data_IF_196015548603
#
_entry.id   IF_196015548603
#
_cell.length_a   1.000
_cell.length_b   1.000
_cell.length_c   1.000
_cell.angle_alpha   90.00
_cell.angle_beta   90.00
_cell.angle_gamma   90.00
#
_symmetry.space_group_name_H-M   'P 1'
#
loop_
_entity.id
_entity.type
_entity.pdbx_description
1 polymer ?
#
# COMPACT_ATOMS: atom_id res chain seq x y z
N UNK A 1 4.28 19.98 -42.44
CA UNK A 1 3.51 21.07 -42.88
C UNK A 1 1.91 20.11 -43.60
N UNK A 2 0.75 19.90 -42.73
CA UNK A 2 -0.25 19.12 -43.57
C UNK A 2 -0.73 20.24 -45.20
N UNK A 3 -0.59 18.92 -45.85
CA UNK A 3 -1.96 19.47 -47.46
C UNK A 3 -3.31 19.86 -46.10
N UNK A 4 -3.82 21.20 -46.42
CA UNK A 4 -5.26 21.66 -45.98
C UNK A 4 -6.05 20.50 -45.88
N UNK A 5 -6.35 19.90 -45.17
CA UNK A 5 -7.99 18.87 -45.08
C UNK A 5 -9.33 19.68 -45.67
N UNK A 6 -8.81 20.67 -46.04
CA UNK A 6 -10.34 21.28 -46.40
C UNK A 6 -10.82 21.23 -48.01
N UNK A 7 -9.90 21.04 -48.77
CA UNK A 7 -10.41 20.63 -50.14
C UNK A 7 -10.94 19.32 -50.24
N UNK A 8 -12.11 18.62 -49.61
CA UNK A 8 -13.32 17.56 -49.60
C UNK A 8 -13.63 17.75 -51.00
N UNK A 9 -13.96 18.74 -51.44
CA UNK A 9 -15.00 18.34 -53.10
C UNK A 9 -13.56 18.27 -54.11
N UNK A 10 -14.31 17.32 -55.25
CA UNK A 10 -13.75 16.93 -56.16
C UNK A 10 -13.56 18.58 -56.62
N UNK A 11 -14.70 19.63 -56.43
CA UNK A 11 -14.46 20.31 -58.01
C UNK A 11 -13.37 21.48 -56.94
N UNK A 12 -13.29 21.86 -55.83
CA UNK A 12 -12.24 22.75 -55.19
C UNK A 12 -11.00 22.47 -55.59
N UNK A 13 -10.53 20.98 -55.27
CA UNK A 13 -9.07 20.36 -55.73
C UNK A 13 -8.72 20.97 -57.28
N UNK A 14 -9.68 20.33 -58.25
CA UNK A 14 -9.45 20.69 -59.21
C UNK A 14 -9.93 21.92 -60.11
N UNK A 15 -10.92 23.08 -59.07
CA UNK A 15 -10.80 24.11 -59.52
C UNK A 15 -9.29 25.17 -59.37
N UNK A 16 -8.90 24.65 -57.99
CA UNK A 16 -8.05 25.64 -57.80
C UNK A 16 -7.04 25.21 -58.66
N UNK A 17 -6.42 23.61 -58.75
CA UNK A 17 -5.42 23.42 -59.77
C UNK A 17 -5.80 24.21 -61.22
N UNK A 18 -7.23 24.01 -61.70
CA UNK A 18 -7.46 25.19 -62.61
C UNK A 18 -7.14 26.63 -63.11
N UNK A 19 -7.31 27.06 -61.43
CA UNK A 19 -6.60 28.31 -61.10
C UNK A 19 -5.01 28.75 -61.69
N UNK A 20 -4.43 28.02 -61.25
CA UNK A 20 -3.03 27.86 -61.13
C UNK A 20 -2.43 27.97 -62.45
N UNK A 21 -3.02 27.17 -63.31
CA UNK A 21 -2.65 26.43 -64.54
C UNK A 21 -3.21 28.01 -65.37
N UNK A 22 -4.34 28.29 -65.08
CA UNK A 22 -4.55 29.72 -65.91
C UNK A 22 -3.74 30.90 -65.67
N UNK A 23 -3.42 31.37 -64.04
CA UNK A 23 -2.18 32.42 -63.44
C UNK A 23 -0.93 32.01 -63.91
N UNK A 24 -0.60 30.52 -64.82
CA UNK A 24 0.77 30.28 -65.11
C UNK A 24 0.86 31.23 -66.02
N UNK A 25 -0.03 30.60 -67.29
CA UNK A 25 -0.25 30.92 -68.44
C UNK A 25 -0.63 32.12 -68.61
N UNK A 26 -1.08 32.95 -67.97
CA UNK A 26 -1.13 34.43 -68.18
C UNK A 26 0.21 35.02 -67.72
N UNK A 27 0.74 34.47 -67.12
CA UNK A 27 1.93 35.04 -66.50
C UNK A 27 3.27 34.63 -67.73
N UNK A 28 2.82 33.69 -68.47
CA UNK A 28 3.75 33.20 -69.51
C UNK A 28 3.41 34.24 -70.64
N UNK A 29 1.96 34.34 -70.79
CA UNK A 29 1.86 35.45 -71.69
C UNK A 29 2.31 37.09 -71.96
N UNK A 30 2.85 37.22 -70.70
CA UNK A 30 3.22 38.79 -69.57
C UNK A 30 4.81 38.79 -70.08
N UNK A 31 5.25 37.67 -69.89
CA UNK A 31 6.93 37.17 -69.87
C UNK A 31 7.24 36.81 -71.47
N UNK A 32 5.88 36.83 -72.26
CA UNK A 32 6.49 36.19 -74.01
C UNK A 32 7.53 37.33 -74.76
N UNK A 33 7.44 38.29 -74.66
CA UNK A 33 8.55 39.01 -75.12
C UNK A 33 10.34 39.30 -74.69
N UNK A 34 9.83 38.72 -73.63
CA UNK A 34 11.55 38.52 -72.98
C UNK A 34 12.42 36.79 -73.38
N UNK A 35 10.64 36.08 -73.36
CA UNK A 35 11.05 34.76 -73.05
C UNK A 35 11.17 33.91 -75.05
N UNK A 36 10.21 34.12 -75.69
CA UNK A 36 10.27 33.89 -77.13
C UNK A 36 9.85 33.01 -77.46
N UNK A 37 9.32 32.12 -78.40
CA UNK A 37 9.36 30.98 -78.49
C UNK A 37 9.68 29.41 -78.51
N UNK A 38 10.93 29.78 -77.93
CA UNK A 38 11.51 28.56 -77.84
C UNK A 38 11.37 27.79 -76.94
N UNK A 39 10.74 28.27 -76.20
CA UNK A 39 10.57 27.76 -74.41
C UNK A 39 9.15 27.92 -74.31
N UNK A 40 8.07 26.94 -74.18
CA UNK A 40 6.63 27.02 -74.27
C UNK A 40 6.04 26.55 -73.40
N UNK A 41 7.33 25.59 -72.19
CA UNK A 41 5.94 24.68 -71.80
C UNK A 41 7.04 25.46 -69.60
N UNK A 42 7.93 26.44 -69.85
CA UNK A 42 9.17 26.19 -68.33
C UNK A 42 7.81 26.97 -67.79
N UNK A 43 6.99 27.47 -67.31
CA UNK A 43 5.85 27.72 -66.72
C UNK A 43 4.70 26.95 -66.30
N UNK A 44 4.42 26.34 -67.35
CA UNK A 44 3.49 25.37 -66.73
C UNK A 44 3.87 24.28 -66.21
N UNK A 45 5.31 23.35 -66.06
CA UNK A 45 5.65 22.61 -65.21
C UNK A 45 5.84 23.28 -63.55
N UNK A 46 5.51 24.42 -63.44
CA UNK A 46 5.73 25.62 -62.36
C UNK A 46 4.52 24.72 -61.89
N UNK A 47 3.56 25.36 -62.16
CA UNK A 47 1.74 24.69 -62.22
C UNK A 47 1.69 23.99 -61.74
N UNK A 48 2.12 22.80 -62.15
CA UNK A 48 2.03 21.00 -62.11
C UNK A 48 2.93 20.66 -61.04
N UNK A 49 3.87 21.02 -60.65
CA UNK A 49 4.77 21.03 -59.37
C UNK A 49 3.94 21.66 -58.08
N UNK A 50 2.94 22.64 -58.10
CA UNK A 50 2.47 23.06 -56.77
C UNK A 50 0.82 22.40 -57.15
N UNK A 51 0.32 22.28 -57.97
CA UNK A 51 -0.67 21.20 -58.21
C UNK A 51 -0.67 19.84 -57.72
N UNK A 52 0.76 19.49 -57.66
CA UNK A 52 1.40 18.19 -57.55
C UNK A 52 1.14 18.26 -55.91
N UNK A 53 1.94 19.58 -54.96
CA UNK A 53 2.35 19.23 -53.75
C UNK A 53 0.80 19.80 -53.30
N UNK A 54 0.17 20.52 -53.83
CA UNK A 54 -1.26 20.65 -52.69
C UNK A 54 -2.52 20.30 -53.41
N UNK A 55 -3.03 19.88 -54.63
CA UNK A 55 -4.29 19.19 -55.62
C UNK A 55 -3.88 17.73 -55.02
N UNK A 56 -2.97 17.22 -55.37
CA UNK A 56 -2.61 15.26 -55.45
C UNK A 56 -2.54 15.22 -57.13
N UNK A 57 -2.28 14.01 -57.25
CA UNK A 57 -2.44 13.08 -58.47
C UNK A 57 -3.18 13.95 -59.76
N UNK A 58 -4.22 12.96 -59.27
CA UNK A 58 -5.26 13.68 -60.25
C UNK A 58 -5.43 15.30 -60.85
N UNK A 59 -4.86 16.19 -59.91
CA UNK A 59 -5.12 17.60 -60.70
C UNK A 59 -3.95 17.78 -61.14
N UNK A 60 -2.85 17.26 -60.73
CA UNK A 60 -1.71 17.23 -61.11
C UNK A 60 -1.37 16.89 -62.82
N UNK A 61 -2.27 15.59 -62.88
CA UNK A 61 -2.53 14.84 -64.66
C UNK A 61 -3.01 16.19 -65.22
N UNK A 62 -4.14 16.44 -64.76
CA UNK A 62 -5.19 17.22 -65.64
C UNK A 62 -4.24 18.34 -66.08
N UNK A 63 -3.54 19.25 -65.15
CA UNK A 63 -2.49 20.50 -65.26
C UNK A 63 -1.53 19.99 -66.32
N UNK A 64 -0.98 19.15 -66.13
CA UNK A 64 0.15 18.87 -67.20
C UNK A 64 -0.52 18.39 -68.02
N UNK A 65 -1.75 17.62 -69.02
CA UNK A 65 -2.01 17.76 -70.04
C UNK A 65 -2.68 18.13 -70.51
N UNK A 66 -3.65 19.32 -69.34
CA UNK A 66 -4.46 20.95 -70.43
C UNK A 66 -3.44 21.90 -70.21
N UNK A 67 -2.27 22.17 -69.20
CA UNK A 67 -1.02 22.75 -69.97
C UNK A 67 -0.11 23.03 -70.97
N UNK A 68 0.20 21.39 -71.34
CA UNK A 68 0.77 21.13 -72.50
C UNK A 68 -0.09 21.36 -73.47
N UNK A 69 -1.51 21.37 -73.68
CA UNK A 69 -2.42 21.53 -74.94
C UNK A 69 -2.24 23.02 -75.06
N UNK A 70 -2.53 24.15 -73.75
CA UNK A 70 -2.84 25.59 -73.90
C UNK A 70 -1.41 25.70 -74.36
N UNK A 71 -0.69 25.49 -73.68
CA UNK A 71 0.97 25.83 -74.19
C UNK A 71 1.28 25.98 -76.05
N UNK A 72 0.89 25.08 -76.18
CA UNK A 72 1.22 24.50 -78.06
C UNK A 72 0.21 25.13 -78.55
N UNK A 73 -0.96 25.61 -78.20
CA UNK A 73 -1.69 26.24 -79.02
C UNK A 73 -1.44 27.60 -78.90
N UNK A 74 -1.05 28.45 -77.82
CA UNK A 74 -0.88 29.73 -77.32
C UNK A 74 0.67 30.04 -77.81
N UNK A 75 1.43 29.48 -77.44
CA UNK A 75 3.05 29.89 -77.76
C UNK A 75 3.93 28.82 -78.69
N UNK A 76 3.60 27.49 -79.50
CA UNK A 76 4.35 27.18 -80.42
C UNK A 76 3.99 27.23 -81.46
N UNK A 77 2.29 28.04 -82.08
CA UNK A 77 2.31 28.44 -83.64
C UNK A 77 1.08 27.29 -83.80
N UNK A 78 0.29 26.66 -82.87
CA UNK A 78 -0.54 25.55 -83.23
C UNK A 78 -0.44 24.64 -83.38
N UNK A 79 -1.40 23.57 -83.39
CA UNK A 79 -1.20 22.50 -83.65
C UNK A 79 -0.08 21.60 -84.46
N UNK A 80 -0.26 22.51 -85.53
CA UNK A 80 1.04 22.17 -87.16
C UNK A 80 2.39 21.93 -85.87
N UNK A 81 2.67 22.57 -84.84
CA UNK A 81 3.68 22.46 -84.65
C UNK A 81 4.23 21.33 -84.12
N UNK A 82 3.06 20.34 -83.82
CA UNK A 82 3.51 19.24 -83.09
C UNK A 82 4.26 18.32 -84.10
N UNK A 83 4.04 18.67 -85.60
CA UNK A 83 4.86 17.58 -86.74
C UNK A 83 5.84 17.58 -87.09
N UNK A 84 6.65 19.25 -86.21
CA UNK A 84 8.04 19.51 -86.05
C UNK A 84 9.08 19.03 -85.01
N UNK A 85 10.10 18.11 -85.46
CA UNK A 85 11.26 17.05 -84.70
C UNK A 85 11.67 17.98 -82.96
N UNK A 86 11.69 18.96 -83.40
CA UNK A 86 12.24 19.63 -81.88
C UNK A 86 11.22 19.86 -81.49
N UNK A 87 9.80 20.23 -81.62
CA UNK A 87 8.41 20.30 -80.91
C UNK A 87 8.58 19.40 -80.45
N UNK A 88 8.11 18.25 -80.69
CA UNK A 88 7.97 16.96 -80.47
C UNK A 88 9.29 16.24 -79.31
N UNK A 89 10.12 16.55 -79.29
CA UNK A 89 11.35 16.09 -78.28
C UNK A 89 10.87 16.96 -77.14
N UNK A 90 10.75 18.54 -77.22
CA UNK A 90 10.32 19.29 -75.75
C UNK A 90 9.52 18.80 -75.39
N UNK A 91 8.55 18.70 -76.04
CA UNK A 91 7.04 18.40 -75.48
C UNK A 91 7.34 16.93 -74.51
N UNK A 92 7.96 15.41 -74.97
CA UNK A 92 7.85 14.34 -74.61
C UNK A 92 9.08 14.80 -73.34
N UNK A 93 10.04 15.73 -73.31
CA UNK A 93 10.76 15.76 -72.50
C UNK A 93 10.02 16.35 -70.83
N UNK A 94 9.05 17.20 -71.47
CA UNK A 94 7.93 18.19 -70.41
C UNK A 94 7.23 16.79 -70.14
N UNK A 95 6.72 16.33 -70.45
CA UNK A 95 5.78 14.62 -69.92
C UNK A 95 6.64 13.53 -68.72
N UNK A 96 7.89 13.97 -69.35
CA UNK A 96 8.91 12.82 -68.21
C UNK A 96 9.01 13.95 -66.88
N UNK A 97 9.75 14.87 -67.20
CA UNK A 97 9.57 15.51 -66.09
C UNK A 97 8.85 16.42 -64.61
N UNK A 98 7.33 16.47 -65.91
CA UNK A 98 6.31 16.65 -64.69
C UNK A 98 5.97 14.97 -64.09
N UNK A 99 6.05 13.99 -65.13
CA UNK A 99 5.98 12.62 -64.70
C UNK A 99 6.77 12.23 -63.54
N UNK A 100 7.86 12.26 -63.57
CA UNK A 100 8.92 12.24 -62.80
C UNK A 100 8.33 12.70 -61.22
N UNK A 101 8.21 13.84 -61.37
CA UNK A 101 7.95 15.51 -60.34
C UNK A 101 6.73 14.49 -59.67
N UNK A 102 5.81 13.98 -60.41
CA UNK A 102 4.72 13.96 -59.97
C UNK A 102 4.60 12.46 -58.77
N UNK A 103 5.43 11.72 -59.36
CA UNK A 103 5.76 10.12 -58.85
C UNK A 103 6.58 10.32 -57.67
N UNK A 104 7.52 11.11 -58.17
CA UNK A 104 8.73 11.68 -56.36
C UNK A 104 7.76 12.16 -55.71
N UNK A 105 6.74 13.08 -55.47
CA UNK A 105 6.20 13.67 -54.65
C UNK A 105 5.14 12.56 -54.05
N UNK A 106 4.12 11.35 -55.37
CA UNK A 106 3.43 10.90 -54.60
C UNK A 106 4.68 9.79 -53.77
N UNK A 107 5.32 9.23 -54.00
CA UNK A 107 6.15 8.61 -53.40
C UNK A 107 6.53 8.81 -52.03
N UNK A 108 7.04 10.01 -51.89
CA UNK A 108 7.42 10.87 -50.32
C UNK A 108 5.78 11.05 -49.59
N UNK A 109 4.78 11.16 -50.21
CA UNK A 109 3.36 10.89 -49.67
C UNK A 109 3.32 9.81 -48.61
N UNK A 110 3.42 8.82 -49.84
CA UNK A 110 3.10 7.58 -49.09
C UNK A 110 3.93 6.99 -48.19
N UNK A 111 5.37 7.16 -48.43
CA UNK A 111 6.19 6.93 -47.14
C UNK A 111 6.01 8.02 -45.90
N UNK A 112 5.79 9.02 -46.02
CA UNK A 112 5.14 9.67 -44.80
C UNK A 112 3.82 9.06 -44.29
N UNK A 113 2.66 8.31 -44.87
CA UNK A 113 1.71 8.01 -44.45
C UNK A 113 2.01 6.62 -44.15
N UNK A 114 2.64 5.54 -44.31
CA UNK A 114 3.30 4.60 -43.97
C UNK A 114 4.07 4.72 -42.24
N UNK A 115 4.81 6.01 -42.26
CA UNK A 115 6.04 6.08 -41.09
C UNK A 115 4.81 6.76 -39.95
N UNK A 116 3.64 7.46 -40.42
CA UNK A 116 2.49 8.15 -39.03
C UNK A 116 1.56 7.00 -38.93
N UNK A 117 1.64 5.91 -39.55
CA UNK A 117 0.52 5.08 -39.15
C UNK A 117 1.49 3.65 -38.44
N UNK A 118 2.46 3.45 -38.47
CA UNK A 118 3.47 2.78 -37.78
C UNK A 118 3.90 3.11 -36.77
N UNK A 119 4.15 4.80 -36.68
CA UNK A 119 4.12 5.18 -35.44
C UNK A 119 3.09 5.42 -34.07
N UNK A 120 2.02 5.62 -35.22
CA UNK A 120 0.69 5.20 -34.10
C UNK A 120 0.60 3.90 -33.83
N UNK A 121 0.66 3.03 -34.67
CA UNK A 121 0.72 1.45 -34.03
C UNK A 121 2.04 1.11 -32.79
N UNK A 122 2.84 1.46 -32.85
CA UNK A 122 4.28 1.18 -32.03
C UNK A 122 3.48 1.83 -31.15
N UNK A 123 3.07 3.32 -30.59
CA UNK A 123 2.48 3.99 -29.74
C UNK A 123 1.39 3.45 -29.01
N UNK A 124 0.34 2.51 -29.41
CA UNK A 124 -0.64 2.03 -29.51
C UNK A 124 -0.08 0.76 -28.80
N UNK A 125 0.87 -0.21 -29.20
CA UNK A 125 1.68 -1.39 -28.63
C UNK A 125 2.41 -1.20 -27.30
N UNK A 126 3.23 0.30 -27.58
CA UNK A 126 3.79 0.19 -26.13
C UNK A 126 2.53 0.89 -25.01
N UNK A 127 2.02 1.52 -25.28
CA UNK A 127 0.64 1.47 -24.46
C UNK A 127 -0.05 0.37 -23.53
N UNK A 128 -0.65 -0.39 -24.28
CA UNK A 128 -0.79 -1.53 -23.94
C UNK A 128 -0.19 -2.44 -23.39
N UNK A 129 1.30 -3.04 -23.93
CA UNK A 129 2.29 -3.35 -23.01
C UNK A 129 2.46 -2.74 -22.09
N UNK A 130 2.27 -1.56 -21.52
CA UNK A 130 2.43 -0.53 -20.19
C UNK A 130 1.72 -1.00 -19.21
N UNK A 131 0.41 -0.71 -19.70
CA UNK A 131 -0.53 -1.74 -19.02
C UNK A 131 -0.73 -3.40 -18.36
N UNK A 132 -0.38 -3.83 -19.40
CA UNK A 132 -0.27 -5.50 -19.18
C UNK A 132 1.07 -5.51 -17.67
N UNK A 133 2.04 -4.87 -18.18
CA UNK A 133 2.89 -4.90 -17.24
C UNK A 133 2.47 -3.82 -15.80
N UNK A 134 1.77 -3.13 -15.74
CA UNK A 134 1.62 -2.36 -14.58
C UNK A 134 0.48 -3.10 -13.99
N UNK A 135 -0.36 -4.00 -14.47
CA UNK A 135 -1.25 -4.86 -13.85
C UNK A 135 -0.66 -6.10 -12.94
N UNK A 136 0.54 -6.52 -13.38
CA UNK A 136 0.95 -7.86 -13.29
C UNK A 136 1.81 -7.56 -12.26
N UNK A 137 2.45 -6.35 -11.58
CA UNK A 137 3.30 -5.61 -11.19
C UNK A 137 2.35 -5.71 -9.71
N UNK A 138 1.06 -4.94 -10.24
CA UNK A 138 0.22 -4.27 -9.20
C UNK A 138 -0.22 -5.89 -8.46
N UNK A 139 -0.73 -6.59 -9.62
CA UNK A 139 -1.34 -8.28 -8.70
C UNK A 139 0.15 -8.69 -8.21
N UNK A 140 1.02 -8.59 -8.24
CA UNK A 140 2.91 -9.26 -7.78
C UNK A 140 3.05 -8.71 -6.42
N UNK A 141 2.55 -6.76 -6.27
CA UNK A 141 2.43 -6.36 -4.97
C UNK A 141 1.40 -6.48 -4.49
N UNK A 142 0.37 -6.84 -4.65
CA UNK A 142 -0.85 -7.10 -3.51
C UNK A 142 -0.14 -8.88 -2.69
N UNK A 143 -0.43 -9.07 -3.63
CA UNK A 143 0.25 -10.43 -3.34
C UNK A 143 1.52 -10.75 -2.18
N UNK A 144 2.36 -10.13 -2.68
CA UNK A 144 3.42 -9.56 -1.97
C UNK A 144 3.09 -9.48 -0.32
N UNK A 145 2.12 -7.97 -0.64
CA UNK A 145 1.68 -7.57 0.50
C UNK A 145 1.44 -8.48 1.54
N UNK A 146 0.35 -9.38 0.91
CA UNK A 146 -0.70 -9.96 2.05
C UNK A 146 0.46 -10.76 2.56
N UNK A 147 1.15 -11.57 1.58
CA UNK A 147 2.60 -12.90 2.20
C UNK A 147 2.74 -12.04 3.41
N UNK A 148 3.47 -10.83 3.36
CA UNK A 148 4.02 -9.79 4.45
C UNK A 148 3.21 -9.82 5.42
N UNK A 149 2.46 -9.61 5.53
CA UNK A 149 0.73 -9.39 6.38
C UNK A 149 1.06 -10.63 7.30
N UNK A 150 0.68 -11.62 6.70
CA UNK A 150 0.32 -12.85 6.99
C UNK A 150 1.67 -13.24 7.83
N UNK A 151 3.31 -13.37 7.40
CA UNK A 151 4.30 -13.91 7.55
C UNK A 151 5.02 -12.79 9.36
N UNK A 152 4.25 -11.25 9.18
CA UNK A 152 4.83 -10.39 10.17
C UNK A 152 3.67 -11.03 11.54
N UNK A 153 2.62 -11.82 11.14
CA UNK A 153 1.35 -11.78 12.44
C UNK A 153 2.37 -12.48 13.50
N UNK A 154 1.49 -12.23 14.85
CA UNK A 154 2.45 -13.30 15.62
C UNK A 154 1.55 -14.46 16.10
N UNK A 155 0.28 -14.42 15.36
CA UNK A 155 -0.71 -15.72 15.56
C UNK A 155 -0.31 -16.30 14.37
N UNK A 156 -0.90 -17.82 14.66
CA UNK A 156 -0.46 -18.83 13.61
C UNK A 156 -2.03 -18.65 12.58
N UNK A 157 -1.29 -18.96 11.40
CA UNK A 157 -2.03 -18.71 10.15
C UNK A 157 -2.12 -19.75 9.44
N UNK A 158 -3.21 -20.32 9.06
CA UNK A 158 -3.36 -21.67 8.59
C UNK A 158 -4.26 -21.81 7.59
N UNK A 159 -4.36 -22.49 6.64
CA UNK A 159 -5.13 -22.64 5.50
C UNK A 159 -5.21 -24.21 4.87
N UNK A 160 -6.86 -24.43 5.03
CA UNK A 160 -6.80 -26.15 4.98
C UNK A 160 -8.06 -26.55 3.97
N UNK A 161 -7.80 -26.93 3.14
CA UNK A 161 -9.14 -27.62 2.46
C UNK A 161 -10.60 -28.18 3.51
N UNK A 162 -11.39 -28.62 2.69
CA UNK A 162 -12.82 -29.33 3.39
C UNK A 162 -12.41 -30.48 3.95
N UNK A 163 -11.25 -31.66 3.26
CA UNK A 163 -10.78 -32.27 3.78
C UNK A 163 -9.83 -32.68 5.17
N UNK A 164 -9.39 -31.29 5.51
CA UNK A 164 -8.80 -30.51 6.46
C UNK A 164 -7.18 -31.46 6.37
N UNK A 165 -6.73 -31.24 5.04
CA UNK A 165 -5.36 -30.99 4.74
C UNK A 165 -4.98 -29.31 4.55
N UNK A 166 -3.80 -29.68 4.72
CA UNK A 166 -3.03 -27.95 5.47
C UNK A 166 -2.91 -27.41 3.87
N UNK A 167 -3.02 -26.21 3.49
CA UNK A 167 -2.78 -25.96 2.37
C UNK A 167 -1.30 -24.64 2.59
N UNK A 168 -1.44 -23.48 3.48
CA UNK A 168 -0.63 -22.88 3.89
C UNK A 168 -0.20 -22.98 5.73
N UNK A 169 1.10 -22.17 5.60
CA UNK A 169 1.33 -22.66 7.01
C UNK A 169 2.20 -21.21 7.16
N UNK A 170 2.16 -20.44 8.04
CA UNK A 170 2.97 -19.25 7.99
C UNK A 170 4.39 -18.94 9.45
N UNK A 171 5.16 -18.56 9.39
CA UNK A 171 5.96 -18.59 10.30
C UNK A 171 5.89 -18.00 11.84
N UNK A 172 4.17 -18.01 12.22
CA UNK A 172 4.14 -17.69 13.73
C UNK A 172 3.38 -19.43 13.79
N UNK A 173 3.20 -20.18 12.97
CA UNK A 173 2.79 -21.56 13.07
C UNK A 173 3.57 -22.13 13.43
N UNK A 174 4.63 -22.22 12.18
CA UNK A 174 6.24 -22.84 12.93
C UNK A 174 7.14 -22.59 14.45
N UNK A 175 6.48 -21.34 14.91
CA UNK A 175 7.25 -21.04 16.10
C UNK A 175 6.41 -22.13 17.18
N UNK A 176 4.70 -21.54 16.86
CA UNK A 176 3.86 -22.09 18.05
C UNK A 176 4.24 -23.74 17.85
N UNK A 177 4.00 -24.23 17.26
CA UNK A 177 3.73 -25.95 16.87
C UNK A 177 4.96 -26.34 16.61
N UNK A 178 6.12 -25.63 16.52
CA UNK A 178 7.60 -26.56 16.22
C UNK A 178 7.77 -27.29 15.15
N UNK A 179 6.58 -27.15 14.12
CA UNK A 179 6.68 -27.67 12.81
C UNK A 179 7.15 -26.97 11.46
N UNK A 180 7.83 -27.00 10.67
CA UNK A 180 8.54 -26.17 9.35
C UNK A 180 6.58 -26.39 8.63
N UNK A 181 7.11 -25.50 7.71
CA UNK A 181 5.53 -25.40 6.52
C UNK A 181 5.82 -26.49 5.66
N UNK A 182 7.00 -27.05 5.21
CA UNK A 182 7.50 -28.01 4.41
C UNK A 182 7.20 -29.49 4.95
N UNK A 183 6.54 -29.65 6.58
CA UNK A 183 6.07 -31.11 7.02
C UNK A 183 5.18 -30.80 7.20
N UNK A 184 4.32 -29.34 7.02
CA UNK A 184 2.79 -29.68 7.11
C UNK A 184 2.24 -29.64 6.18
N UNK A 185 2.65 -28.57 5.26
CA UNK A 185 1.45 -28.65 4.00
C UNK A 185 1.46 -30.11 3.50
N UNK A 186 -0.03 -30.41 3.21
CA UNK A 186 -0.50 -31.46 2.49
C UNK A 186 -0.60 -32.72 3.51
N UNK A 187 -0.49 -32.19 4.65
CA UNK A 187 -0.61 -33.00 5.98
C UNK A 187 -2.29 -32.70 6.04
N UNK A 188 -2.70 -33.92 7.12
CA UNK A 188 -3.96 -33.40 7.88
C UNK A 188 -3.95 -32.66 9.29
N UNK A 189 -5.13 -31.80 9.48
CA UNK A 189 -4.85 -30.74 10.81
C UNK A 189 -4.73 -31.75 12.21
N UNK A 190 -5.17 -33.25 11.69
CA UNK A 190 -5.44 -33.93 12.87
C UNK A 190 -4.34 -34.45 13.84
N UNK A 191 -2.83 -33.97 13.11
CA UNK A 191 -1.28 -34.41 13.40
C UNK A 191 -1.24 -33.09 14.91
N UNK A 192 -2.25 -32.43 14.91
CA UNK A 192 -1.96 -30.86 16.10
C UNK A 192 -2.92 -31.60 17.41
N UNK A 193 -3.55 -32.44 16.80
CA UNK A 193 -4.83 -32.61 18.24
C UNK A 193 -4.35 -34.03 19.04
N UNK A 194 -4.47 -33.62 20.09
CA UNK A 194 -4.99 -34.84 21.47
C UNK A 194 -5.78 -36.29 20.78
N UNK A 195 -5.11 -37.40 21.10
CA UNK A 195 -6.11 -38.49 20.03
C UNK A 195 -7.52 -38.61 20.79
N UNK A 196 -7.83 -37.94 21.57
CA UNK A 196 -9.57 -37.52 22.62
C UNK A 196 -10.12 -36.51 21.72
N UNK A 197 -9.44 -35.71 21.31
CA UNK A 197 -9.96 -34.51 20.40
C UNK A 197 -9.67 -34.59 19.57
N UNK A 198 -9.72 -35.50 18.59
CA UNK A 198 -9.80 -35.94 16.84
C UNK A 198 -11.07 -35.57 16.17
N UNK A 199 -12.49 -35.27 17.08
CA UNK A 199 -13.56 -35.46 16.96
C UNK A 199 -13.83 -34.02 16.42
N UNK A 200 -12.98 -33.05 17.14
CA UNK A 200 -13.43 -31.51 16.97
C UNK A 200 -13.16 -31.20 15.84
N UNK A 201 -12.50 -31.61 15.08
CA UNK A 201 -11.54 -31.19 13.47
C UNK A 201 -12.84 -31.53 12.51
N UNK A 202 -13.67 -32.65 12.75
CA UNK A 202 -14.50 -32.91 12.12
C UNK A 202 -15.80 -31.92 12.40
N UNK A 203 -16.25 -31.45 13.51
CA UNK A 203 -17.01 -30.51 14.09
C UNK A 203 -17.26 -29.86 13.37
N UNK A 204 -15.56 -29.35 13.29
CA UNK A 204 -15.40 -27.96 12.94
C UNK A 204 -15.79 -27.58 11.21
N UNK A 205 -15.29 -28.72 10.83
CA UNK A 205 -15.44 -28.98 8.92
C UNK A 205 -16.52 -28.95 9.01
N UNK A 206 -17.45 -29.85 9.26
CA UNK A 206 -19.30 -29.77 9.00
C UNK A 206 -19.74 -28.25 9.12
N UNK A 207 -19.38 -27.15 10.45
CA UNK A 207 -19.87 -26.45 10.40
C UNK A 207 -19.29 -25.38 9.65
N UNK A 208 -17.87 -25.24 9.19
CA UNK A 208 -17.31 -24.68 7.70
C UNK A 208 -18.09 -24.85 6.18
N UNK A 209 -18.89 -26.06 6.37
CA UNK A 209 -19.35 -26.66 5.44
C UNK A 209 -20.78 -26.18 5.21
N UNK A 210 -21.04 -25.42 6.12
CA UNK A 210 -22.36 -24.54 6.06
C UNK A 210 -21.99 -22.99 6.15
N UNK A 211 -20.96 -22.87 5.71
CA UNK A 211 -20.96 -21.19 5.74
C UNK A 211 -20.73 -20.85 7.07
N UNK A 212 -21.01 -21.27 8.51
CA UNK A 212 -19.99 -21.21 9.46
C UNK A 212 -19.48 -20.74 9.65
N UNK A 213 -19.03 -19.88 10.96
CA UNK A 213 -17.67 -19.41 11.26
C UNK A 213 -17.70 -19.82 12.81
N UNK A 214 -16.38 -20.30 13.41
CA UNK A 214 -15.85 -20.70 14.94
C UNK A 214 -15.31 -19.65 15.78
N UNK A 215 -15.87 -18.89 16.13
CA UNK A 215 -15.05 -17.26 16.94
C UNK A 215 -14.38 -17.98 18.62
N UNK A 216 -13.29 -17.42 18.72
CA UNK A 216 -12.78 -17.68 20.21
C UNK A 216 -13.05 -18.99 21.21
N UNK A 217 -12.86 -20.09 20.28
CA UNK A 217 -12.86 -21.28 20.92
C UNK A 217 -11.30 -22.13 21.22
N UNK A 218 -11.51 -22.17 22.73
CA UNK A 218 -10.53 -22.41 23.39
C UNK A 218 -10.18 -23.78 23.28
N UNK A 219 -8.95 -24.54 23.05
CA UNK A 219 -8.63 -25.85 23.11
C UNK A 219 -7.43 -26.09 23.35
N UNK A 220 -6.80 -27.39 23.34
CA UNK A 220 -5.70 -27.78 23.99
C UNK A 220 -4.81 -28.38 22.68
N UNK A 221 -3.66 -28.23 21.90
CA UNK A 221 -3.24 -28.77 20.96
C UNK A 221 -2.07 -29.23 20.93
N UNK A 222 -1.40 -30.19 20.21
CA UNK A 222 -0.39 -31.10 20.42
C UNK A 222 1.23 -29.88 19.76
N UNK A 223 2.50 -29.54 20.01
CA UNK A 223 3.69 -29.38 19.33
C UNK A 223 4.11 -30.54 19.07
N UNK A 224 4.83 -29.96 18.08
CA UNK A 224 6.07 -31.49 17.91
C UNK A 224 6.72 -32.37 18.51
N UNK A 225 6.87 -31.54 19.44
CA UNK A 225 7.66 -32.40 21.08
C UNK A 225 6.79 -33.18 21.51
N UNK A 226 5.38 -33.31 21.84
CA UNK A 226 4.03 -33.86 22.65
C UNK A 226 3.73 -32.96 23.45
N UNK A 227 4.33 -31.48 23.58
CA UNK A 227 3.84 -30.56 24.57
C UNK A 227 2.16 -29.90 24.44
N UNK A 228 1.55 -30.20 24.96
CA UNK A 228 0.34 -29.42 25.05
C UNK A 228 0.07 -27.92 24.92
N UNK A 229 -0.61 -27.48 24.36
CA UNK A 229 -0.53 -26.07 24.73
C UNK A 229 -2.28 -25.99 24.57
N UNK A 230 -2.46 -24.84 25.15
CA UNK A 230 -3.64 -23.94 25.25
C UNK A 230 -3.85 -22.80 24.22
N UNK A 231 -4.85 -22.92 23.28
CA UNK A 231 -5.33 -22.31 22.10
C UNK A 231 -6.18 -21.83 21.86
N UNK A 232 -6.40 -20.54 21.40
CA UNK A 232 -7.62 -19.71 21.35
C UNK A 232 -7.61 -20.17 19.44
N UNK A 233 -8.98 -20.50 18.86
CA UNK A 233 -9.29 -20.30 17.73
C UNK A 233 -10.16 -19.90 17.19
N UNK A 234 -9.99 -19.29 16.04
CA UNK A 234 -10.56 -18.79 14.94
C UNK A 234 -10.99 -19.38 13.63
N UNK A 235 -12.34 -19.80 13.54
CA UNK A 235 -11.84 -20.62 12.11
C UNK A 235 -13.15 -19.82 11.27
N UNK A 236 -13.20 -19.58 9.89
CA UNK A 236 -13.24 -18.89 9.23
C UNK A 236 -13.30 -19.50 7.61
N UNK A 237 -14.56 -19.60 6.89
CA UNK A 237 -14.62 -20.21 5.57
C UNK A 237 -13.91 -19.81 4.73
N UNK A 238 -13.24 -20.49 3.70
CA UNK A 238 -12.61 -19.91 2.31
C UNK A 238 -13.55 -19.46 1.07
N UNK A 239 -13.82 -18.84 0.90
CA UNK A 239 -14.49 -18.61 -0.47
C UNK A 239 -13.77 -18.54 -1.36
N UNK A 240 -14.39 -18.78 -2.97
CA UNK A 240 -13.90 -18.89 -4.43
C UNK A 240 -14.87 -18.26 -4.97
N UNK A 241 -14.22 -17.65 -6.14
CA UNK A 241 -14.67 -16.79 -7.07
C UNK A 241 -16.12 -16.50 -6.72
N UNK A 242 -16.95 -17.46 -6.85
CA UNK A 242 -18.39 -17.93 -7.43
C UNK A 242 -19.21 -17.92 -6.16
N UNK A 243 -18.59 -17.34 -5.06
CA UNK A 243 -19.03 -17.54 -3.53
C UNK A 243 -19.34 -19.30 -2.48
N UNK A 244 -18.79 -20.00 -3.35
CA UNK A 244 -18.71 -21.27 -2.65
C UNK A 244 -17.76 -21.31 -1.81
N UNK A 245 -17.90 -22.14 -0.59
CA UNK A 245 -16.75 -22.30 -0.02
C UNK A 245 -15.64 -23.67 -0.35
N UNK A 246 -14.80 -23.75 -0.64
CA UNK A 246 -13.60 -23.88 -0.95
C UNK A 246 -12.40 -24.98 0.78
N UNK A 247 -12.71 -24.44 1.61
CA UNK A 247 -11.72 -24.78 2.67
C UNK A 247 -12.12 -23.40 3.62
N UNK A 248 -11.05 -23.69 4.50
CA UNK A 248 -11.39 -22.80 6.17
C UNK A 248 -9.33 -22.12 6.58
N UNK A 249 -9.55 -20.96 6.94
CA UNK A 249 -8.67 -20.32 7.66
C UNK A 249 -8.94 -20.45 8.99
N UNK A 250 -7.50 -20.65 9.70
CA UNK A 250 -7.67 -20.81 10.77
C UNK A 250 -6.48 -20.05 11.62
N UNK A 251 -7.19 -19.34 12.07
CA UNK A 251 -6.54 -18.53 13.07
C UNK A 251 -5.88 -19.00 14.76
N UNK A 252 -4.86 -19.63 14.93
CA UNK A 252 -4.41 -19.66 16.16
C UNK A 252 -3.77 -18.91 17.48
N UNK A 253 -4.35 -18.10 18.33
CA UNK A 253 -3.38 -17.29 19.59
C UNK A 253 -3.31 -18.31 20.41
N UNK A 254 -1.83 -18.14 21.19
CA UNK A 254 -1.18 -19.18 22.48
C UNK A 254 -1.72 -18.36 23.26
N UNK A 255 -2.22 -18.94 23.97
CA UNK A 255 -3.10 -18.35 25.72
C UNK A 255 -2.55 -18.95 26.63
N UNK A 256 -1.15 -19.64 26.62
CA UNK A 256 -0.36 -19.82 28.03
C UNK A 256 -0.04 -19.14 28.98
N UNK A 257 0.26 -17.68 28.20
CA UNK A 257 0.57 -16.43 29.32
C UNK A 257 -0.55 -16.31 29.97
N UNK A 258 -2.10 -15.97 29.27
CA UNK A 258 -3.00 -15.51 29.65
C UNK A 258 -3.56 -16.33 30.89
N UNK A 259 -3.81 -17.29 30.74
CA UNK A 259 -4.25 -18.83 31.45
C UNK A 259 -3.14 -18.95 32.85
N UNK A 260 -1.69 -18.28 32.58
CA UNK A 260 -0.86 -18.02 33.95
C UNK A 260 -1.68 -17.18 34.56
N UNK A 261 -1.47 -16.05 33.95
CA UNK A 261 -1.67 -14.73 34.46
C UNK A 261 -3.52 -14.80 35.24
N UNK A 262 -4.47 -15.45 34.93
CA UNK A 262 -5.71 -15.73 34.97
C UNK A 262 -5.56 -16.65 36.32
N UNK A 263 -4.45 -17.77 35.86
CA UNK A 263 -4.73 -18.63 37.72
C UNK A 263 -3.89 -17.91 38.86
N UNK A 264 -2.85 -17.15 38.43
CA UNK A 264 -1.98 -16.25 39.42
C UNK A 264 -3.13 -15.58 39.96
N UNK A 265 -4.00 -14.54 39.33
CA UNK A 265 -5.01 -13.65 39.94
C UNK A 265 -6.04 -14.26 40.36
N UNK A 266 -6.68 -15.69 40.31
CA UNK A 266 -7.27 -16.31 41.06
C UNK A 266 -6.67 -16.98 42.30
N UNK A 267 -5.49 -17.53 42.16
CA UNK A 267 -4.96 -17.84 43.85
C UNK A 267 -4.69 -16.82 44.53
N UNK A 268 -4.54 -15.39 43.92
CA UNK A 268 -4.67 -14.32 44.89
C UNK A 268 -5.46 -13.69 45.23
N UNK A 269 -7.10 -13.85 44.91
CA UNK A 269 -8.23 -13.16 45.26
C UNK A 269 -8.51 -14.50 46.44
N UNK A 270 -8.39 -15.43 46.27
CA UNK A 270 -8.32 -16.51 47.36
C UNK A 270 -7.50 -16.52 48.47
N UNK A 271 -6.47 -15.73 48.37
CA UNK A 271 -5.68 -15.80 49.50
C UNK A 271 -6.32 -14.30 50.10
N UNK A 272 -6.07 -13.51 49.46
CA UNK A 272 -7.08 -12.32 49.81
C UNK A 272 -8.05 -12.55 51.29
N UNK A 273 -9.33 -13.53 50.21
CA UNK A 273 -10.66 -13.61 50.91
C UNK A 273 -10.24 -14.29 52.62
N UNK A 274 -9.54 -15.54 52.32
CA UNK A 274 -9.04 -15.90 53.27
C UNK A 274 -8.39 -15.11 54.54
N UNK A 275 -7.84 -14.42 53.85
CA UNK A 275 -7.10 -13.02 54.67
C UNK A 275 -7.81 -12.11 55.41
N UNK A 276 -9.55 -11.97 54.92
CA UNK A 276 -10.29 -11.42 55.21
C UNK A 276 -11.15 -12.03 56.41
N UNK A 277 -11.16 -13.41 56.12
CA UNK A 277 -11.98 -13.89 57.05
C UNK A 277 -11.57 -14.26 58.28
N UNK A 278 -9.88 -14.53 58.19
CA UNK A 278 -8.97 -14.43 59.43
C UNK A 278 -8.83 -13.54 60.05
N UNK A 279 -8.73 -12.41 59.49
CA UNK A 279 -9.24 -10.64 60.28
C UNK A 279 -10.21 -10.46 60.81
N UNK A 280 -11.50 -11.31 60.16
CA UNK A 280 -12.60 -10.71 61.30
C UNK A 280 -12.67 -12.30 62.48
N UNK A 281 -12.59 -12.82 61.88
CA UNK A 281 -12.17 -14.14 63.10
C UNK A 281 -11.34 -13.75 64.20
N UNK A 282 -10.50 -13.04 63.74
CA UNK A 282 -9.16 -12.46 65.01
C UNK A 282 -9.92 -11.06 65.55
N UNK A 283 -10.67 -10.14 65.10
CA UNK A 283 -11.30 -9.33 65.90
C UNK A 283 -12.28 -9.96 67.10
N UNK A 284 -12.93 -11.06 66.44
CA UNK A 284 -14.21 -11.48 67.30
C UNK A 284 -13.70 -12.54 68.47
N UNK A 285 -12.30 -12.96 68.24
CA UNK A 285 -11.46 -13.12 69.49
C UNK A 285 -10.87 -12.60 70.34
N UNK A 286 -10.65 -11.58 69.92
CA UNK A 286 -9.70 -10.49 70.81
C UNK A 286 -11.02 -9.82 71.33
N UNK A 287 -11.95 -9.18 70.92
CA UNK A 287 -13.79 -8.90 71.53
C UNK A 287 -13.74 -9.75 72.90
N UNK A 288 -13.88 -11.56 72.02
CA UNK A 288 -14.17 -12.55 73.22
C UNK A 288 -12.98 -12.37 74.50
N UNK A 289 -11.65 -11.94 74.19
CA UNK A 289 -11.01 -12.01 75.39
C UNK A 289 -10.67 -11.20 76.39
N UNK A 290 -11.75 -10.00 76.14
CA UNK A 290 -11.35 -8.61 76.79
C UNK A 290 -12.65 -9.33 78.10
N UNK A 291 -13.38 -10.31 78.13
CA UNK A 291 -14.15 -10.54 78.95
C UNK A 291 -14.20 -11.84 80.10
N UNK A 292 -13.07 -11.88 80.39
CA UNK A 292 -12.89 -12.99 81.63
C UNK A 292 -11.57 -12.05 82.30
N UNK A 293 -11.38 -12.09 83.41
CA UNK A 293 -10.09 -11.52 84.17
C UNK A 293 -9.40 -12.90 84.62
N UNK A 294 -9.83 -13.79 84.24
CA UNK A 294 -9.35 -15.34 85.17
C UNK A 294 -8.29 -15.57 84.11
N UNK A 295 -8.26 -16.11 83.07
CA UNK A 295 -7.10 -16.81 82.21
C UNK A 295 -5.67 -16.23 81.78
N UNK A 296 -5.60 -14.87 82.04
CA UNK A 296 -4.48 -14.11 82.10
C UNK A 296 -3.48 -14.69 82.56
N UNK A 297 -3.60 -15.23 84.19
CA UNK A 297 -2.43 -15.67 85.03
C UNK A 297 -1.61 -17.11 84.89
N UNK A 298 -2.65 -18.03 83.67
CA UNK A 298 -2.43 -19.30 84.00
C UNK A 298 -1.44 -19.29 82.61
N UNK A 299 -0.98 -18.85 81.73
CA UNK A 299 -0.20 -18.87 80.77
C UNK A 299 1.12 -18.19 81.06
N UNK A 300 1.25 -17.26 81.82
CA UNK A 300 2.77 -17.00 82.38
C UNK A 300 3.66 -17.65 83.00
N UNK A 301 3.03 -18.60 83.62
CA UNK A 301 3.56 -19.39 84.92
C UNK A 301 4.58 -20.83 84.00
N UNK A 302 4.28 -20.70 82.51
CA UNK A 302 4.94 -22.48 82.29
C UNK A 302 5.99 -21.51 81.34
N UNK A 303 6.91 -20.48 81.31
CA UNK A 303 8.04 -20.18 80.62
C UNK A 303 8.72 -19.45 82.37
N UNK A 304 9.32 -20.05 82.86
CA UNK A 304 10.50 -20.44 83.20
C UNK A 304 11.65 -21.07 83.11
N UNK A 305 12.23 -21.04 82.35
CA UNK A 305 13.87 -21.62 82.14
C UNK A 305 14.78 -21.13 82.95
N UNK A 306 15.62 -21.76 83.59
CA UNK A 306 16.70 -21.27 84.76
C UNK A 306 17.57 -20.40 83.76
N UNK A 307 17.73 -19.39 84.60
CA UNK A 307 19.14 -18.40 83.92
C UNK A 307 20.39 -19.17 83.77
N UNK A 308 20.82 -19.60 82.86
CA UNK A 308 22.56 -19.82 82.81
C UNK A 308 22.72 -18.54 82.62
N UNK A 309 23.64 -17.85 83.42
CA UNK A 309 24.72 -16.94 82.92
C UNK A 309 25.69 -16.50 81.88
N UNK A 310 25.94 -16.04 80.77
CA UNK A 310 26.75 -16.26 80.08
C UNK A 310 26.81 -14.27 79.74
N UNK A 311 27.99 -14.01 79.02
CA UNK A 311 28.35 -12.49 79.70
C UNK A 311 28.23 -11.05 78.70
N UNK A 312 27.91 -9.74 79.57
CA UNK A 312 27.90 -8.71 78.64
C UNK A 312 28.88 -8.52 78.13
N UNK A 313 28.26 -8.88 76.30
CA UNK A 313 29.02 -7.49 75.39
C UNK A 313 28.04 -7.50 73.76
N UNK A 314 28.10 -7.01 72.99
CA UNK A 314 27.44 -6.91 71.99
C UNK A 314 26.14 -6.49 72.14
N UNK A 315 25.49 -4.91 72.11
CA UNK A 315 24.19 -4.56 71.08
C UNK A 315 24.60 -3.98 69.60
N UNK A 316 24.11 -4.05 68.25
CA UNK A 316 23.30 -3.28 67.85
C UNK A 316 22.14 -3.49 67.57
N UNK A 317 21.48 -1.98 68.31
CA UNK A 317 20.67 -0.74 66.91
C UNK A 317 19.52 -1.08 66.27
N UNK A 318 18.25 -0.70 66.54
CA UNK A 318 17.31 -0.78 65.44
C UNK A 318 17.44 0.00 64.61
N UNK A 319 17.62 -0.15 63.16
CA UNK A 319 17.06 0.74 62.01
C UNK A 319 15.63 0.26 61.65
N UNK A 320 15.05 0.72 61.66
CA UNK A 320 13.32 1.70 60.50
C UNK A 320 14.18 2.56 60.00
N UNK A 321 13.81 2.16 58.56
CA UNK A 321 13.94 2.80 57.08
C UNK A 321 12.65 4.17 57.18
N UNK A 322 12.92 5.52 57.12
CA UNK A 322 11.86 6.26 56.93
C UNK A 322 12.13 6.17 55.29
N UNK A 323 11.06 6.42 54.54
CA UNK A 323 10.75 6.50 52.82
C UNK A 323 10.95 8.37 52.96
N UNK A 324 11.52 8.83 51.67
CA UNK A 324 11.85 9.83 51.82
C UNK A 324 11.96 9.98 50.05
N UNK A 325 10.80 10.89 49.10
CA UNK A 325 11.06 10.67 47.69
C UNK A 325 11.84 10.90 46.82
N UNK A 326 12.15 10.85 45.75
CA UNK A 326 12.72 11.33 44.72
C UNK A 326 14.49 10.64 44.03
N UNK A 327 14.36 10.09 43.30
CA UNK A 327 15.75 9.93 42.27
C UNK A 327 16.31 8.60 42.98
N UNK A 328 17.12 7.50 42.06
CA UNK A 328 16.89 7.44 40.86
C UNK A 328 17.49 5.86 40.79
N UNK A 329 17.60 4.89 39.90
CA UNK A 329 18.32 4.41 39.54
C UNK A 329 18.90 3.18 40.33
N UNK A 330 18.91 1.47 39.96
CA UNK A 330 19.73 0.59 40.69
C UNK A 330 21.28 1.19 39.94
N UNK A 331 22.22 1.15 40.93
CA UNK A 331 23.73 0.71 40.73
C UNK A 331 24.14 -0.39 41.92
N UNK A 332 24.74 -1.40 42.26
CA UNK A 332 25.27 -2.48 42.57
C UNK A 332 26.90 -1.61 43.45
N UNK A 333 26.82 -1.68 44.59
CA UNK A 333 28.28 -1.45 45.35
C UNK A 333 29.00 -2.22 45.39
N UNK A 334 30.37 -2.19 45.18
CA UNK A 334 31.33 -3.09 45.91
C UNK A 334 33.01 -2.10 45.65
N UNK A 335 33.39 -2.27 46.68
CA UNK A 335 34.94 -2.20 47.31
C UNK A 335 35.58 -0.67 47.63
N UNK A 336 35.46 -0.33 48.33
CA UNK A 336 37.58 0.08 49.22
C UNK A 336 37.39 1.41 49.07
N UNK A 337 37.71 1.89 50.18
CA UNK A 337 38.84 2.70 51.01
C UNK A 337 39.00 4.43 50.57
N UNK A 338 39.37 5.00 51.54
CA UNK A 338 40.20 6.24 51.91
C UNK A 338 39.47 7.39 51.57
N UNK A 339 40.26 8.81 52.54
CA UNK A 339 40.24 9.97 52.36
C UNK A 339 39.24 11.11 52.99
N UNK A 340 39.25 11.34 54.41
CA UNK A 340 38.30 12.66 54.47
C UNK A 340 39.37 14.33 54.47
N UNK A 341 38.59 15.06 54.43
CA UNK A 341 37.39 15.45 54.79
C UNK A 341 37.46 16.95 53.86
N UNK A 342 35.95 17.63 54.16
CA UNK A 342 35.89 19.15 54.80
C UNK A 342 34.74 19.88 53.64
N UNK A 343 33.76 20.40 54.41
CA UNK A 343 32.66 21.31 54.12
C UNK A 343 33.34 22.78 54.85
N UNK A 344 33.02 23.33 53.93
CA UNK A 344 32.99 24.96 54.24
C UNK A 344 31.95 25.64 53.88
N UNK A 345 31.24 26.64 54.18
CA UNK A 345 30.07 27.54 53.85
C UNK A 345 30.57 29.16 53.41
N UNK A 346 29.75 29.57 52.46
CA UNK A 346 29.23 30.46 53.04
C UNK A 346 28.15 30.98 52.11
N UNK A 347 27.51 31.51 51.68
CA UNK A 347 25.84 32.34 51.45
C UNK A 347 26.38 33.65 51.86
N UNK A 348 25.69 35.01 51.33
CA UNK A 348 25.10 35.31 50.08
C UNK A 348 25.15 36.25 49.55
N UNK A 349 24.66 37.07 48.47
CA UNK A 349 24.17 38.40 47.79
C UNK A 349 23.44 38.63 46.83
N UNK A 350 22.69 38.78 46.56
CA UNK A 350 21.76 39.58 45.15
C UNK A 350 22.55 41.11 45.59
N UNK A 351 22.08 42.29 44.45
CA UNK A 351 21.61 41.99 43.06
C UNK A 351 21.72 42.78 41.71
N UNK A 352 20.70 43.14 41.29
CA UNK A 352 20.78 43.98 39.97
C UNK A 352 21.19 43.47 38.75
N UNK A 353 20.57 43.44 37.25
CA UNK A 353 19.87 44.05 36.57
C UNK A 353 19.44 44.20 35.20
N UNK A 354 18.60 43.68 34.60
CA UNK A 354 18.74 44.00 32.78
C UNK A 354 17.39 43.21 32.41
N UNK A 355 15.96 44.35 32.06
CA UNK A 355 15.15 43.64 31.41
C UNK A 355 15.14 44.34 29.46
N UNK A 356 14.10 44.11 28.58
CA UNK A 356 14.28 43.58 27.81
C UNK A 356 14.13 44.27 26.50
N UNK A 357 13.56 43.68 25.23
CA UNK A 357 12.57 42.91 24.66
C UNK A 357 12.69 41.93 23.77
N UNK A 358 11.76 40.58 23.45
CA UNK A 358 10.84 40.72 22.28
C UNK A 358 9.71 39.86 22.14
N UNK A 359 8.56 39.90 22.02
CA UNK A 359 7.55 38.99 22.31
C UNK A 359 7.38 37.87 21.70
N UNK A 360 6.14 36.91 22.75
CA UNK A 360 6.08 35.41 21.67
C UNK A 360 4.76 36.04 22.48
N UNK A 361 3.61 35.42 21.34
CA UNK A 361 1.83 35.87 21.29
C UNK A 361 1.48 34.39 21.87
N UNK A 362 0.05 34.94 23.11
CA UNK A 362 -0.33 33.75 23.37
C UNK A 362 -1.45 32.71 22.72
N UNK A 363 -1.45 31.46 22.47
CA UNK A 363 -3.49 31.32 22.58
C UNK A 363 -3.51 29.83 23.25
N UNK A 364 -4.27 29.52 24.04
CA UNK A 364 -4.66 28.52 24.72
C UNK A 364 -6.05 28.56 24.38
N UNK A 365 -6.45 27.02 23.54
CA UNK A 365 -8.00 26.58 23.15
C UNK A 365 -8.52 25.16 23.91
N UNK A 366 -8.84 25.43 25.16
CA UNK A 366 -9.46 23.59 25.51
C UNK A 366 -10.36 23.12 24.13
N UNK A 367 -10.29 22.03 24.06
CA UNK A 367 -11.22 21.13 23.28
C UNK A 367 -11.75 20.00 24.49
N UNK A 368 -13.31 20.35 24.25
CA UNK A 368 -14.62 19.77 25.27
C UNK A 368 -15.00 18.29 24.39
N UNK A 369 -14.44 17.24 25.41
CA UNK A 369 -15.48 15.77 24.71
C UNK A 369 -17.16 15.55 24.66
N UNK A 370 -17.83 15.20 24.10
CA UNK A 370 -19.26 15.08 24.53
C UNK A 370 -19.37 13.69 25.15
N UNK A 371 -20.79 13.67 25.56
CA UNK A 371 -21.56 13.39 26.58
C UNK A 371 -22.10 12.07 26.40
N UNK A 372 -22.26 10.82 26.85
CA UNK A 372 -22.82 9.62 26.19
C UNK A 372 -24.41 9.62 26.32
N UNK A 373 -24.54 8.58 25.91
CA UNK A 373 -25.79 8.66 25.38
C UNK A 373 -26.78 7.59 26.32
N UNK A 374 -27.94 7.98 26.66
CA UNK A 374 -28.83 7.62 27.53
C UNK A 374 -29.77 6.72 27.03
N UNK A 375 -29.64 5.23 28.03
CA UNK A 375 -30.34 4.48 28.17
C UNK A 375 -30.12 3.43 29.04
N UNK A 376 -30.80 3.71 30.26
CA UNK A 376 -31.41 2.97 31.35
C UNK A 376 -31.64 3.51 32.49
N UNK A 377 -32.78 3.03 33.36
CA UNK A 377 -33.84 3.55 34.29
C UNK A 377 -33.19 3.82 35.79
N UNK A 378 -33.64 4.95 35.82
CA UNK A 378 -33.48 5.39 38.00
C UNK A 378 -33.30 4.66 39.06
N UNK A 379 -32.38 3.83 39.62
CA UNK A 379 -32.85 3.45 40.88
C UNK A 379 -32.91 4.33 41.77
N UNK A 380 -33.96 4.50 42.66
CA UNK A 380 -34.30 5.23 43.69
C UNK A 380 -33.33 5.53 44.64
N UNK A 381 -32.95 6.64 45.28
CA UNK A 381 -32.36 6.66 46.30
C UNK A 381 -33.52 6.15 47.50
N UNK A 382 -32.97 5.37 48.49
CA UNK A 382 -33.44 5.62 50.13
C UNK A 382 -32.07 5.26 50.75
N UNK A 383 -31.24 6.27 51.00
CA UNK A 383 -30.36 6.33 52.89
C UNK A 383 -31.46 6.71 53.51
N UNK A 384 -31.21 5.68 54.66
CA UNK A 384 -31.33 5.92 56.37
C UNK A 384 -31.18 7.65 56.91
N UNK A 385 -32.45 7.41 57.43
CA UNK A 385 -31.91 7.93 58.75
C UNK A 385 -33.29 8.67 59.90
N UNK A 386 -34.21 8.02 60.20
CA UNK A 386 -34.70 8.77 62.00
C UNK A 386 -34.86 7.41 62.61
#
# INVERSE_FOLDING_TARGET
>A
MRAPSEWKSFTARYGGAAVCLAASLLLRRAVDPLLGARNPYTLTVLSVLISARYFGIGPSIMTTVLGAAAATWFFAGGWAALLGPQFSLVLGFYFLVCGAAIWLMEMQRRDHRRAEENARLASQRLADLQRETAERERQQSVSAKLRAIVESSEDAIISKDLEGVIQSWNQAAERMFGYTSGEMVGKTMAALLLPERRQEESDIIERIRHGGRVKHFETVRLRKNGTPIPVSLTISPIHDESGKVVGASHIGRDITEQKQMEEQMRQTQKLESLGVLAGGLAHDFNTASWATPAWRWRIYAIRKPRARTWPRSCRPASAQPCWCGRCWRMREREGTSSSLPTCRSRSPKSPLSFAPPFRARSNSSWISLPPPPAWMPTARNCSSSS
#
